data_IF_584295679605
#
_entry.id   IF_584295679605
#
_cell.length_a   1.000
_cell.length_b   1.000
_cell.length_c   1.000
_cell.angle_alpha   90.00
_cell.angle_beta   90.00
_cell.angle_gamma   90.00
#
_symmetry.space_group_name_H-M   'P 1'
#
loop_
_entity.id
_entity.type
_entity.pdbx_description
1 polymer ?
#
# COMPACT_ATOMS: atom_id res chain seq x y z
N UNK A 1 32.49 18.33 -35.53
CA UNK A 1 32.38 18.83 -34.68
C UNK A 1 33.51 19.03 -33.75
N UNK A 2 33.31 20.08 -32.88
CA UNK A 2 34.35 20.27 -31.84
C UNK A 2 34.22 20.15 -30.49
N UNK A 3 34.63 19.10 -29.56
CA UNK A 3 34.23 18.83 -28.22
C UNK A 3 34.04 19.93 -26.97
N UNK A 4 33.01 20.04 -26.60
CA UNK A 4 33.12 20.98 -25.65
C UNK A 4 33.85 21.28 -24.12
N UNK A 5 34.45 22.29 -23.66
CA UNK A 5 35.24 21.96 -22.44
C UNK A 5 34.35 21.99 -21.03
N UNK A 6 33.04 22.02 -21.12
CA UNK A 6 32.27 21.81 -19.98
C UNK A 6 31.55 20.55 -19.59
N UNK A 7 31.37 20.46 -18.57
CA UNK A 7 30.81 19.21 -18.07
C UNK A 7 29.54 19.15 -18.13
N UNK A 8 28.38 18.23 -18.52
CA UNK A 8 27.24 18.80 -18.69
C UNK A 8 26.65 18.27 -16.63
N UNK A 9 25.96 18.73 -16.46
CA UNK A 9 24.84 18.39 -14.94
C UNK A 9 24.74 17.20 -15.00
N UNK A 10 24.96 16.17 -14.22
CA UNK A 10 24.31 14.48 -14.01
C UNK A 10 23.22 14.43 -14.16
N UNK A 11 22.18 15.96 -13.57
CA UNK A 11 20.72 15.58 -14.07
C UNK A 11 20.39 15.96 -15.04
N UNK A 12 21.12 15.98 -15.96
CA UNK A 12 20.54 16.14 -17.95
C UNK A 12 20.74 14.29 -17.62
N UNK A 13 21.70 13.59 -17.41
CA UNK A 13 20.88 12.08 -17.72
C UNK A 13 19.84 11.07 -16.84
N UNK A 14 19.68 11.60 -15.99
CA UNK A 14 18.56 11.43 -15.16
C UNK A 14 17.09 12.09 -15.68
N UNK A 15 17.59 13.34 -16.18
CA UNK A 15 16.46 13.87 -16.98
C UNK A 15 16.12 13.21 -18.25
N UNK A 16 16.86 12.27 -18.82
CA UNK A 16 16.63 11.21 -19.91
C UNK A 16 16.43 9.93 -20.01
N UNK A 17 15.61 9.96 -18.08
CA UNK A 17 15.50 8.54 -18.00
C UNK A 17 14.11 7.90 -18.91
N UNK A 18 13.62 8.84 -18.76
CA UNK A 18 11.92 8.44 -19.88
C UNK A 18 11.69 7.82 -21.00
N UNK A 19 13.32 8.27 -21.68
CA UNK A 19 13.17 7.40 -22.95
C UNK A 19 14.34 7.00 -23.41
N UNK A 20 15.71 7.38 -22.79
CA UNK A 20 16.63 6.58 -22.60
C UNK A 20 16.80 4.90 -21.98
N UNK A 21 15.72 4.83 -21.02
CA UNK A 21 15.42 3.54 -20.73
C UNK A 21 15.53 2.69 -21.63
N UNK A 22 14.26 3.08 -22.58
CA UNK A 22 14.11 2.19 -23.95
C UNK A 22 15.30 2.37 -24.97
N UNK A 23 16.47 3.23 -24.62
CA UNK A 23 16.84 3.33 -26.08
C UNK A 23 16.73 3.94 -26.86
N UNK A 24 15.40 4.76 -26.58
CA UNK A 24 15.11 5.48 -28.17
C UNK A 24 15.85 6.26 -28.48
N UNK A 25 15.91 6.85 -30.03
CA UNK A 25 14.81 6.78 -30.93
C UNK A 25 15.67 5.37 -31.44
N UNK A 26 16.57 4.72 -30.96
CA UNK A 26 17.39 4.03 -31.53
C UNK A 26 16.72 2.31 -32.02
N UNK A 27 15.78 1.96 -30.89
CA UNK A 27 14.92 0.97 -30.00
C UNK A 27 13.90 1.07 -29.30
N UNK A 28 13.26 -0.38 -29.13
CA UNK A 28 11.79 0.18 -28.30
C UNK A 28 11.16 1.10 -29.05
N UNK A 29 10.88 1.37 -29.89
CA UNK A 29 9.83 2.72 -30.59
C UNK A 29 8.20 2.72 -29.32
N UNK A 30 7.68 1.21 -29.84
CA UNK A 30 6.56 1.08 -29.13
C UNK A 30 6.66 0.81 -27.74
N UNK A 31 7.20 0.33 -26.96
CA UNK A 31 7.61 0.94 -25.75
C UNK A 31 7.76 2.34 -25.54
N UNK A 32 8.27 2.76 -25.78
CA UNK A 32 8.22 4.49 -25.79
C UNK A 32 7.01 5.45 -25.85
N UNK A 33 6.02 4.74 -26.90
CA UNK A 33 5.04 5.56 -27.33
C UNK A 33 3.94 4.96 -26.07
N UNK A 34 4.03 3.54 -25.79
CA UNK A 34 2.93 3.39 -25.01
C UNK A 34 3.51 3.64 -23.26
N UNK A 35 4.52 3.95 -23.45
CA UNK A 35 4.88 4.69 -21.72
C UNK A 35 5.03 6.48 -21.57
N UNK A 36 5.27 6.93 -22.44
CA UNK A 36 5.06 8.10 -22.48
C UNK A 36 3.99 9.39 -23.13
N UNK A 37 3.88 10.29 -22.38
CA UNK A 37 4.36 10.91 -20.58
C UNK A 37 3.87 9.83 -19.82
N UNK A 38 5.33 9.46 -19.01
CA UNK A 38 4.84 8.48 -17.82
C UNK A 38 3.61 8.28 -16.85
N UNK A 39 2.67 7.82 -16.30
CA UNK A 39 1.58 8.06 -15.61
C UNK A 39 2.02 8.79 -14.39
N UNK A 40 2.87 8.45 -14.02
CA UNK A 40 3.45 8.57 -12.11
C UNK A 40 4.56 8.39 -12.26
N UNK A 41 5.17 9.73 -11.17
CA UNK A 41 6.55 9.67 -10.55
C UNK A 41 6.30 10.50 -8.76
N UNK A 42 6.81 9.54 -8.24
CA UNK A 42 6.89 9.79 -6.74
C UNK A 42 8.78 9.82 -5.96
N UNK A 43 9.25 11.18 -5.54
CA UNK A 43 10.21 11.27 -4.94
C UNK A 43 9.82 12.12 -3.55
N UNK A 44 10.70 12.79 -3.29
CA UNK A 44 10.89 13.49 -2.16
C UNK A 44 10.86 14.87 -2.55
N UNK A 45 10.64 16.02 -1.60
CA UNK A 45 9.65 17.37 -2.29
C UNK A 45 11.50 18.06 -2.55
N UNK A 46 12.75 17.99 -2.35
CA UNK A 46 14.03 18.66 -2.73
C UNK A 46 13.71 18.35 -4.62
N UNK A 47 13.15 17.45 -4.76
CA UNK A 47 13.00 16.90 -5.94
C UNK A 47 12.06 18.01 -6.83
N UNK A 48 12.08 18.74 -6.48
CA UNK A 48 10.89 19.68 -7.23
C UNK A 48 12.65 20.89 -7.53
N UNK A 49 13.53 20.80 -6.91
CA UNK A 49 15.09 21.34 -7.39
C UNK A 49 15.61 20.72 -8.48
N UNK A 50 15.35 19.69 -8.31
CA UNK A 50 16.14 18.07 -8.88
C UNK A 50 15.70 17.50 -9.76
N UNK A 51 15.32 15.82 -9.96
CA UNK A 51 14.74 14.86 -10.46
C UNK A 51 13.24 15.61 -11.64
N UNK A 52 12.66 15.99 -10.72
CA UNK A 52 11.32 16.31 -11.40
C UNK A 52 11.05 17.93 -11.95
N UNK A 53 12.91 18.45 -12.03
CA UNK A 53 12.61 19.55 -12.79
C UNK A 53 13.17 19.22 -14.08
N UNK A 54 14.52 18.47 -14.46
CA UNK A 54 15.34 17.93 -15.47
C UNK A 54 14.74 17.36 -16.25
N UNK A 55 13.54 16.36 -15.75
CA UNK A 55 12.57 15.47 -16.64
C UNK A 55 11.82 16.09 -17.38
N UNK A 56 11.25 17.52 -16.89
CA UNK A 56 10.28 18.28 -17.59
C UNK A 56 11.15 18.99 -18.17
N UNK A 57 12.11 19.68 -18.07
CA UNK A 57 13.10 20.69 -18.94
C UNK A 57 13.61 19.71 -20.06
N UNK A 58 14.08 18.75 -19.86
CA UNK A 58 14.51 17.68 -21.12
C UNK A 58 13.34 17.46 -22.23
N UNK A 59 12.36 17.12 -21.25
CA UNK A 59 11.11 15.85 -22.30
C UNK A 59 10.63 17.42 -22.88
N UNK A 60 10.31 18.71 -22.62
CA UNK A 60 9.95 20.28 -23.42
C UNK A 60 10.60 20.34 -24.15
N UNK A 61 12.39 20.43 -24.48
CA UNK A 61 13.40 20.98 -25.03
C UNK A 61 13.24 19.55 -26.18
N UNK A 62 13.13 18.64 -25.64
CA UNK A 62 13.25 17.35 -26.93
C UNK A 62 12.05 17.18 -27.39
N UNK A 63 10.92 16.97 -27.22
CA UNK A 63 9.42 16.76 -27.34
C UNK A 63 8.49 17.39 -27.82
N UNK A 64 8.33 18.49 -27.05
CA UNK A 64 7.38 19.74 -26.84
C UNK A 64 6.29 19.19 -25.72
N UNK A 65 6.71 18.35 -24.84
CA UNK A 65 5.46 17.54 -24.36
C UNK A 65 6.06 17.45 -22.46
N UNK A 66 4.92 17.14 -22.05
CA UNK A 66 5.15 16.97 -20.46
C UNK A 66 6.03 15.69 -20.28
N UNK A 67 7.03 15.37 -19.73
CA UNK A 67 7.70 13.99 -19.21
C UNK A 67 6.18 13.15 -18.20
N UNK A 68 5.52 13.49 -17.65
CA UNK A 68 4.78 12.86 -16.39
C UNK A 68 3.07 13.19 -16.17
N UNK A 69 2.55 12.19 -16.17
CA UNK A 69 1.12 13.12 -15.93
C UNK A 69 0.81 13.50 -14.27
N UNK A 70 1.70 12.86 -13.33
CA UNK A 70 1.22 12.86 -11.94
C UNK A 70 2.61 12.84 -11.37
N UNK A 71 2.67 13.44 -10.29
CA UNK A 71 4.01 13.82 -9.56
C UNK A 71 3.25 13.70 -7.70
N UNK A 72 3.88 12.82 -7.05
CA UNK A 72 4.02 12.64 -5.85
C UNK A 72 4.65 13.14 -4.90
N UNK A 73 5.21 14.32 -4.65
CA UNK A 73 5.95 14.88 -3.75
C UNK A 73 6.15 14.57 -2.20
N UNK A 74 6.48 13.97 -1.94
CA UNK A 74 6.99 12.93 -0.56
C UNK A 74 7.33 14.15 0.36
N UNK A 75 6.63 14.11 1.64
CA UNK A 75 7.41 14.72 2.65
C UNK A 75 8.52 14.31 3.33
N UNK A 76 9.17 15.16 4.00
CA UNK A 76 10.62 15.02 4.13
C UNK A 76 10.22 13.68 5.92
N UNK A 77 10.86 12.58 5.89
CA UNK A 77 11.01 11.57 6.83
C UNK A 77 11.79 11.77 8.19
N UNK A 78 11.37 12.22 9.47
CA UNK A 78 11.67 13.05 10.93
C UNK A 78 12.03 11.64 11.77
N UNK A 79 13.68 12.10 12.41
CA UNK A 79 13.41 11.35 13.35
C UNK A 79 11.98 11.79 14.80
N UNK A 80 11.98 10.71 15.59
CA UNK A 80 10.89 10.50 16.36
C UNK A 80 10.73 12.41 17.18
N UNK A 81 11.14 12.90 17.22
CA UNK A 81 11.31 14.40 18.09
C UNK A 81 11.29 15.26 16.67
N UNK A 82 10.77 14.84 15.94
CA UNK A 82 10.68 16.25 14.89
C UNK A 82 11.97 16.47 13.65
N UNK A 83 13.24 16.39 13.91
CA UNK A 83 14.35 16.59 13.56
C UNK A 83 14.81 15.94 12.28
N UNK A 84 15.34 16.52 11.30
CA UNK A 84 15.98 15.89 10.22
C UNK A 84 16.67 14.84 10.79
N UNK A 85 17.06 13.76 10.07
CA UNK A 85 17.89 12.35 9.84
C UNK A 85 18.89 13.09 9.61
N UNK A 86 20.48 13.19 9.63
CA UNK A 86 21.88 13.14 9.36
C UNK A 86 22.31 11.96 10.45
N UNK A 87 23.27 11.69 9.29
CA UNK A 87 24.66 10.73 9.88
C UNK A 87 25.53 11.34 10.84
N UNK A 88 25.84 12.67 10.53
CA UNK A 88 26.39 13.57 11.76
C UNK A 88 25.52 14.04 12.90
N UNK A 89 24.54 13.44 13.48
CA UNK A 89 23.62 13.79 14.41
C UNK A 89 23.11 12.18 15.25
N UNK A 90 23.51 11.09 14.55
CA UNK A 90 23.62 9.93 14.78
C UNK A 90 21.96 9.46 14.67
N UNK A 91 21.29 10.18 14.65
CA UNK A 91 19.43 10.23 14.75
C UNK A 91 19.08 9.44 12.97
N UNK A 92 19.77 8.73 12.46
CA UNK A 92 19.63 7.78 11.51
C UNK A 92 18.92 6.90 11.84
N UNK A 93 17.49 6.15 11.17
CA UNK A 93 17.17 5.03 11.79
C UNK A 93 17.51 4.49 10.55
N UNK A 94 18.08 2.86 10.77
CA UNK A 94 18.13 1.77 9.83
C UNK A 94 17.02 0.82 9.45
N UNK A 95 16.58 0.84 8.57
CA UNK A 95 15.55 0.12 8.28
C UNK A 95 15.55 -1.35 7.94
N UNK A 96 16.60 -2.30 8.16
CA UNK A 96 17.10 -3.40 8.19
C UNK A 96 16.57 -3.38 9.63
N UNK A 97 17.07 -2.80 10.41
CA UNK A 97 16.66 -3.42 12.28
C UNK A 97 15.04 -3.66 12.38
N UNK A 98 14.22 -3.07 11.28
CA UNK A 98 13.01 -3.08 11.91
C UNK A 98 12.72 -4.14 10.43
N UNK A 99 13.17 -4.64 9.68
CA UNK A 99 12.86 -5.74 8.44
C UNK A 99 13.03 -7.06 9.08
N UNK A 100 14.19 -6.82 10.09
CA UNK A 100 14.34 -8.33 10.52
C UNK A 100 13.67 -8.38 12.09
N UNK A 101 12.47 -7.99 12.71
CA UNK A 101 12.04 -7.90 13.16
C UNK A 101 10.66 -7.62 13.56
N UNK A 102 10.25 -6.80 12.17
CA UNK A 102 8.77 -6.47 12.04
C UNK A 102 8.12 -7.11 10.98
N UNK A 103 9.49 -7.40 10.04
CA UNK A 103 8.81 -7.77 8.51
C UNK A 103 8.98 -5.94 7.76
N UNK A 104 8.90 -6.33 6.52
CA UNK A 104 9.65 -5.14 5.47
C UNK A 104 7.86 -4.78 5.25
N UNK A 105 6.81 -5.32 5.02
CA UNK A 105 5.03 -5.22 4.97
C UNK A 105 4.64 -4.10 5.88
N UNK A 106 5.30 -4.24 7.29
CA UNK A 106 4.96 -3.72 8.31
C UNK A 106 5.65 -2.25 8.53
N UNK A 107 6.65 -2.11 7.81
CA UNK A 107 6.68 -0.64 7.46
C UNK A 107 6.54 0.11 6.42
N UNK A 108 6.23 -0.92 5.27
CA UNK A 108 5.21 0.25 4.38
C UNK A 108 3.93 0.44 4.40
N UNK A 109 3.28 -0.73 5.63
CA UNK A 109 2.08 -0.33 6.20
C UNK A 109 1.80 1.10 6.95
N UNK A 110 2.89 1.23 7.82
CA UNK A 110 3.21 2.44 8.49
C UNK A 110 3.10 3.67 7.68
N UNK A 111 4.87 3.57 6.75
CA UNK A 111 4.87 4.49 6.19
C UNK A 111 3.52 4.79 4.97
N UNK A 112 2.61 3.83 4.94
CA UNK A 112 1.17 4.21 3.84
C UNK A 112 0.27 5.31 4.48
N UNK A 113 0.13 4.71 5.82
CA UNK A 113 -0.90 4.92 7.07
C UNK A 113 -0.72 6.10 8.02
N UNK A 114 0.23 6.18 8.18
CA UNK A 114 0.77 7.26 9.02
C UNK A 114 0.63 8.51 8.94
N UNK A 115 0.92 9.02 7.81
CA UNK A 115 0.11 10.53 7.85
C UNK A 115 -0.01 10.69 6.19
N UNK A 116 -0.55 11.43 5.54
CA UNK A 116 -1.05 11.80 3.94
C UNK A 116 0.96 12.27 3.38
N UNK A 117 1.16 11.31 2.53
CA UNK A 117 2.62 11.25 1.96
C UNK A 117 3.05 12.35 1.69
N UNK A 118 2.75 13.40 1.44
CA UNK A 118 2.96 14.48 0.99
C UNK A 118 3.60 15.64 2.67
N UNK A 119 2.73 15.20 3.40
CA UNK A 119 3.01 15.70 4.70
C UNK A 119 4.78 15.00 5.41
N UNK A 120 5.39 16.20 6.10
CA UNK A 120 7.09 16.05 6.87
C UNK A 120 6.14 14.44 8.10
N UNK A 121 6.69 13.52 8.37
CA UNK A 121 6.44 11.99 9.11
C UNK A 121 7.50 12.24 10.17
N UNK A 122 6.87 12.07 11.07
CA UNK A 122 7.96 11.22 11.91
C UNK A 122 8.27 10.02 11.93
N UNK A 123 9.12 9.42 11.91
CA UNK A 123 9.49 8.04 11.89
C UNK A 123 9.89 7.84 13.50
N UNK A 124 8.89 6.79 14.23
CA UNK A 124 8.64 5.85 15.46
C UNK A 124 9.03 4.87 14.90
N UNK A 125 10.11 3.56 16.10
CA UNK A 125 10.12 1.96 15.88
C UNK A 125 8.93 1.94 16.51
N UNK A 126 8.52 2.59 17.54
CA UNK A 126 7.29 2.14 18.01
C UNK A 126 6.16 1.82 17.50
N UNK A 127 5.77 3.04 16.75
CA UNK A 127 4.65 3.08 15.39
C UNK A 127 5.00 2.21 14.42
N UNK A 128 5.83 1.36 14.31
CA UNK A 128 5.92 0.83 13.26
C UNK A 128 5.41 -0.58 14.24
N UNK A 129 5.81 -1.05 15.30
CA UNK A 129 5.47 -2.11 15.94
C UNK A 129 3.98 -2.45 16.52
N UNK A 130 3.26 -1.07 16.86
CA UNK A 130 1.97 -1.01 16.53
C UNK A 130 1.20 -0.84 15.49
N UNK A 131 1.57 -0.25 14.43
CA UNK A 131 0.60 -1.13 13.11
C UNK A 131 0.88 -2.26 12.97
N UNK A 132 2.26 -3.10 12.58
CA UNK A 132 2.11 -4.41 12.90
C UNK A 132 0.95 -5.46 13.52
N UNK A 133 1.01 -4.96 14.69
CA UNK A 133 0.22 -5.65 15.69
C UNK A 133 -1.53 -5.22 15.40
N UNK A 134 -1.61 -4.24 15.07
CA UNK A 134 -3.12 -3.66 14.82
C UNK A 134 -3.58 -4.69 13.45
N UNK A 135 -2.65 -4.20 12.78
CA UNK A 135 -3.15 -4.71 11.05
C UNK A 135 -2.76 -6.16 10.96
N UNK A 136 -1.79 -6.53 11.26
CA UNK A 136 -0.97 -7.53 10.46
C UNK A 136 -1.47 -8.99 11.40
N UNK A 137 -1.35 -8.57 12.72
CA UNK A 137 -0.98 -9.43 13.97
C UNK A 137 -2.33 -9.91 14.34
N UNK A 138 -4.15 -9.17 13.97
CA UNK A 138 -4.99 -8.77 14.15
C UNK A 138 -5.54 -9.71 13.16
N UNK A 139 -5.22 -9.47 12.06
CA UNK A 139 -5.58 -10.11 10.36
C UNK A 139 -5.57 -11.68 10.60
N UNK A 140 -3.86 -11.71 10.91
CA UNK A 140 -3.24 -13.21 11.00
C UNK A 140 -4.03 -14.26 12.14
N UNK A 141 -4.43 -13.52 13.03
CA UNK A 141 -5.17 -14.11 14.31
C UNK A 141 -6.52 -14.68 14.38
N UNK A 142 -7.15 -13.51 13.30
CA UNK A 142 -8.35 -13.71 12.84
C UNK A 142 -8.42 -14.93 11.63
N UNK A 143 -7.73 -15.23 10.76
CA UNK A 143 -7.67 -16.33 9.75
C UNK A 143 -6.79 -17.55 10.46
N UNK A 144 -6.21 -17.42 11.57
CA UNK A 144 -5.65 -18.68 12.50
C UNK A 144 -6.84 -19.11 12.93
N UNK A 145 -7.85 -18.36 13.42
CA UNK A 145 -9.04 -18.84 14.04
C UNK A 145 -9.63 -19.41 13.20
N UNK A 146 -10.14 -18.91 11.90
CA UNK A 146 -11.04 -19.58 11.04
C UNK A 146 -10.38 -20.74 10.35
N UNK A 147 -9.11 -20.94 10.21
CA UNK A 147 -8.41 -22.58 9.42
C UNK A 147 -8.31 -23.37 10.80
N UNK A 148 -8.27 -22.83 12.17
CA UNK A 148 -8.07 -24.21 13.22
C UNK A 148 -9.44 -24.72 13.43
N UNK A 149 -10.85 -24.09 12.98
CA UNK A 149 -12.18 -24.44 13.50
C UNK A 149 -12.45 -25.04 11.79
N UNK A 150 -12.35 -24.45 11.14
CA UNK A 150 -12.50 -24.88 9.86
C UNK A 150 -11.67 -26.59 9.51
N UNK A 151 -10.61 -26.36 9.50
CA UNK A 151 -9.91 -27.68 9.95
C UNK A 151 -10.53 -28.95 11.08
N UNK A 152 -11.01 -28.48 11.90
CA UNK A 152 -11.66 -29.45 12.78
C UNK A 152 -12.97 -29.74 12.38
N UNK A 153 -13.84 -29.14 11.81
CA UNK A 153 -14.83 -29.18 11.17
C UNK A 153 -14.51 -30.11 9.37
N UNK A 154 -13.74 -30.21 9.34
CA UNK A 154 -13.32 -31.12 7.80
C UNK A 154 -14.03 -29.88 6.88
N UNK A 155 -14.31 -28.48 6.86
CA UNK A 155 -14.56 -27.21 6.04
C UNK A 155 -14.28 -27.25 5.01
N UNK A 156 -14.88 -27.23 3.66
CA UNK A 156 -14.40 -27.18 2.21
C UNK A 156 -14.70 -25.78 1.69
N UNK A 157 -13.92 -24.70 1.22
CA UNK A 157 -14.63 -24.17 0.51
C UNK A 157 -15.00 -24.08 -0.61
N UNK A 158 -14.41 -25.05 -1.13
CA UNK A 158 -14.26 -25.92 -2.27
C UNK A 158 -15.86 -26.73 -2.76
N UNK A 159 -16.49 -27.22 -1.72
CA UNK A 159 -17.91 -28.31 -1.56
C UNK A 159 -18.61 -27.19 -1.42
N UNK A 160 -19.24 -27.07 -2.37
CA UNK A 160 -20.98 -26.61 -2.89
C UNK A 160 -22.33 -27.00 -2.08
N UNK A 161 -22.01 -28.10 -1.47
CA UNK A 161 -23.09 -28.71 -0.20
C UNK A 161 -22.84 -28.36 1.42
N UNK A 162 -21.98 -27.15 0.73
CA UNK A 162 -21.81 -26.60 2.34
C UNK A 162 -21.72 -24.94 2.03
N UNK A 163 -22.08 -24.68 0.57
CA UNK A 163 -22.44 -23.60 0.52
C UNK A 163 -23.81 -22.67 0.58
N UNK A 164 -23.79 -21.55 1.16
CA UNK A 164 -25.19 -21.36 1.87
C UNK A 164 -25.27 -19.80 1.25
N UNK A 165 -26.56 -19.65 0.55
CA UNK A 165 -27.14 -18.41 -0.37
C UNK A 165 -27.07 -17.39 0.48
N UNK A 166 -26.88 -16.17 0.05
CA UNK A 166 -26.80 -15.00 0.71
C UNK A 166 -28.08 -14.45 1.38
N UNK A 167 -29.59 -15.11 0.94
CA UNK A 167 -30.92 -15.02 1.30
C UNK A 167 -30.81 -15.83 2.19
N UNK A 168 -30.30 -16.79 3.34
CA UNK A 168 -30.09 -17.58 4.22
C UNK A 168 -29.59 -17.52 4.67
N UNK A 169 -28.58 -16.29 4.73
CA UNK A 169 -27.28 -16.24 5.62
C UNK A 169 -28.17 -15.24 6.35
N UNK A 170 -27.35 -15.21 8.09
CA UNK A 170 -27.79 -15.04 9.29
C UNK A 170 -27.93 -13.09 8.87
N UNK A 171 -28.45 -12.25 9.46
CA UNK A 171 -28.82 -11.15 9.78
C UNK A 171 -26.81 -10.13 9.71
N UNK A 172 -26.32 -10.94 10.50
CA UNK A 172 -24.51 -10.27 10.78
C UNK A 172 -23.68 -10.89 9.76
N UNK A 173 -24.26 -11.73 9.28
CA UNK A 173 -23.50 -12.77 8.11
C UNK A 173 -23.21 -11.82 6.71
N UNK A 174 -24.66 -10.94 6.42
CA UNK A 174 -25.04 -10.41 5.30
C UNK A 174 -24.49 -8.79 5.58
N UNK A 175 -24.62 -8.22 7.35
CA UNK A 175 -23.93 -7.44 7.06
C UNK A 175 -22.46 -7.29 6.98
N UNK A 176 -21.85 -8.09 7.31
CA UNK A 176 -20.48 -8.21 7.22
C UNK A 176 -19.51 -8.21 5.80
N UNK A 177 -20.64 -8.85 4.83
CA UNK A 177 -20.42 -9.07 3.50
C UNK A 177 -20.67 -7.36 2.77
N UNK A 178 -21.49 -6.49 3.38
CA UNK A 178 -22.09 -5.62 3.05
C UNK A 178 -21.42 -4.69 2.99
N UNK A 179 -20.63 -4.71 4.48
CA UNK A 179 -18.95 -3.93 4.80
C UNK A 179 -18.03 -4.13 4.21
N UNK A 180 -17.61 -5.40 4.06
CA UNK A 180 -16.97 -5.84 3.10
C UNK A 180 -16.84 -5.40 1.35
N UNK A 181 -18.04 -5.08 0.89
CA UNK A 181 -18.26 -5.13 -0.55
C UNK A 181 -17.83 -3.10 -0.28
N UNK A 182 -18.70 -2.57 0.67
CA UNK A 182 -18.75 -1.31 0.41
C UNK A 182 -16.77 -0.48 0.91
N UNK A 183 -16.48 -1.46 1.85
CA UNK A 183 -15.04 -0.89 1.95
C UNK A 183 -13.80 -1.36 0.97
N UNK A 184 -14.14 -2.07 0.06
CA UNK A 184 -13.58 -2.25 -0.91
C UNK A 184 -13.85 -1.35 -2.21
N UNK A 185 -15.19 -1.26 -2.13
CA UNK A 185 -15.28 -0.23 -2.97
C UNK A 185 -14.60 1.17 -3.10
N UNK A 186 -14.85 2.02 -1.50
CA UNK A 186 -14.42 3.01 -1.02
C UNK A 186 -12.44 3.29 -1.01
N UNK A 187 -12.22 1.52 -0.95
CA UNK A 187 -10.60 1.56 -1.34
C UNK A 187 -9.89 1.60 -2.60
N UNK A 188 -11.10 1.12 -3.66
CA UNK A 188 -10.18 1.35 -5.01
C UNK A 188 -10.75 2.57 -5.41
N UNK A 189 -12.07 3.27 -5.00
CA UNK A 189 -12.10 4.48 -5.52
C UNK A 189 -11.03 5.67 -4.81
N UNK A 190 -10.62 5.62 -3.84
CA UNK A 190 -9.31 6.45 -3.10
C UNK A 190 -7.91 5.79 -3.86
N UNK A 191 -8.13 4.72 -3.85
CA UNK A 191 -6.69 4.29 -4.73
C UNK A 191 -6.27 4.88 -6.29
N UNK A 192 -7.68 4.51 -6.88
CA UNK A 192 -7.62 5.09 -8.26
C UNK A 192 -7.55 6.83 -8.31
N UNK A 193 -7.83 7.45 -6.95
CA UNK A 193 -7.50 8.96 -6.92
C UNK A 193 -5.87 8.78 -5.66
N UNK A 194 -5.18 8.13 -5.99
CA UNK A 194 -3.89 8.13 -5.55
C UNK A 194 -3.97 8.69 -3.70
N UNK A 195 -5.07 8.29 -3.05
CA UNK A 195 -5.22 8.48 -1.62
C UNK A 195 -4.88 7.51 -0.83
N UNK A 196 -3.94 7.18 -1.13
CA UNK A 196 -3.13 5.66 -0.73
C UNK A 196 -3.63 5.34 0.46
N UNK A 197 -3.21 6.50 1.73
CA UNK A 197 -3.00 6.80 3.28
C UNK A 197 -4.53 6.62 4.05
N UNK A 198 -5.29 7.10 3.38
CA UNK A 198 -7.23 7.13 3.64
C UNK A 198 -7.53 5.34 3.44
N UNK A 199 -6.99 5.01 1.96
CA UNK A 199 -8.05 3.68 1.57
C UNK A 199 -6.49 2.71 2.53
N UNK A 200 -5.82 2.99 3.04
CA UNK A 200 -5.02 2.01 4.17
C UNK A 200 -5.49 2.04 5.11
N UNK A 201 -6.09 3.54 5.71
CA UNK A 201 -6.81 3.92 7.36
C UNK A 201 -7.99 2.89 7.21
N UNK A 202 -9.08 3.09 6.14
CA UNK A 202 -10.38 2.60 6.18
C UNK A 202 -10.34 1.11 5.85
N UNK A 203 -9.10 0.05 5.27
CA UNK A 203 -8.19 -1.37 5.34
C UNK A 203 -8.69 -1.67 6.79
N UNK A 204 -7.12 -0.26 7.32
CA UNK A 204 -7.23 -0.67 8.80
C UNK A 204 -8.34 -1.10 9.58
N UNK A 205 -9.16 -0.05 9.73
CA UNK A 205 -10.57 0.62 10.52
C UNK A 205 -11.85 -0.95 10.03
N UNK A 206 -11.75 -1.24 8.90
CA UNK A 206 -12.96 -2.15 9.14
C UNK A 206 -11.97 -3.94 9.44
N UNK A 207 -10.75 -4.09 9.51
CA UNK A 207 -10.29 -5.27 9.66
C UNK A 207 -9.91 -4.71 11.15
N UNK A 208 -10.21 -4.07 11.91
CA UNK A 208 -9.75 -4.21 13.18
C UNK A 208 -11.45 -3.95 13.96
N UNK A 209 -12.46 -3.61 13.61
CA UNK A 209 -13.54 -2.84 14.26
C UNK A 209 -14.33 -3.84 13.77
N UNK A 210 -14.67 -3.54 12.61
CA UNK A 210 -16.25 -4.23 11.99
C UNK A 210 -15.99 -5.60 11.70
N UNK A 211 -14.50 -6.25 11.65
CA UNK A 211 -14.47 -7.91 10.89
C UNK A 211 -14.07 -8.25 12.26
N UNK A 212 -12.68 -8.15 12.85
CA UNK A 212 -11.93 -8.68 14.08
C UNK A 212 -13.03 -8.76 15.47
N UNK A 213 -13.29 -6.98 16.04
CA UNK A 213 -14.04 -6.83 17.04
C UNK A 213 -15.26 -7.14 17.12
N UNK A 214 -15.99 -6.99 15.95
CA UNK A 214 -16.94 -6.95 15.91
C UNK A 214 -17.93 -8.60 15.42
N UNK A 215 -17.63 -8.85 14.14
CA UNK A 215 -18.26 -10.01 13.50
C UNK A 215 -17.70 -11.03 13.95
N UNK A 216 -16.21 -11.54 14.21
CA UNK A 216 -15.77 -12.29 14.33
C UNK A 216 -15.75 -12.70 15.80
N UNK A 217 -16.10 -11.48 16.85
CA UNK A 217 -16.09 -12.08 18.25
C UNK A 217 -17.25 -12.22 18.62
N UNK A 218 -18.63 -11.78 17.63
CA UNK A 218 -19.81 -12.61 17.56
C UNK A 218 -20.26 -13.76 17.71
N UNK A 219 -19.70 -14.34 16.66
CA UNK A 219 -19.56 -15.30 15.42
C UNK A 219 -18.73 -16.71 16.44
N UNK A 220 -18.24 -16.50 17.24
CA UNK A 220 -17.14 -17.25 18.04
C UNK A 220 -17.85 -18.55 18.24
N UNK A 221 -19.03 -18.39 19.44
CA UNK A 221 -19.92 -19.50 19.62
C UNK A 221 -20.58 -20.25 18.94
N UNK A 222 -20.78 -19.72 17.08
CA UNK A 222 -20.92 -20.27 15.84
C UNK A 222 -20.76 -21.40 15.51
N UNK A 223 -19.06 -21.03 15.76
CA UNK A 223 -17.80 -21.79 15.03
C UNK A 223 -17.50 -22.77 15.99
N UNK A 224 -17.59 -22.62 17.34
CA UNK A 224 -17.36 -23.28 18.39
C UNK A 224 -18.34 -24.45 18.64
N UNK A 225 -19.35 -24.62 18.08
CA UNK A 225 -20.45 -25.32 18.49
C UNK A 225 -19.84 -27.24 17.08
N UNK A 226 -20.23 -27.59 18.20
CA UNK A 226 -19.88 -28.87 17.54
C UNK A 226 -21.05 -29.55 16.58
N UNK A 227 -22.33 -28.76 16.93
CA UNK A 227 -23.13 -29.07 15.89
C UNK A 227 -23.56 -28.82 14.48
N UNK A 228 -23.38 -29.64 13.18
CA UNK A 228 -23.23 -29.37 12.11
C UNK A 228 -24.42 -28.59 12.05
N UNK A 229 -24.25 -27.26 11.18
CA UNK A 229 -25.63 -26.12 10.75
C UNK A 229 -25.28 -25.66 9.90
N UNK A 230 -26.34 -25.08 9.54
CA UNK A 230 -26.80 -24.39 8.13
C UNK A 230 -26.07 -22.94 8.67
N UNK A 231 -25.91 -22.14 9.93
CA UNK A 231 -25.59 -21.00 10.41
C UNK A 231 -24.25 -20.90 10.64
N UNK A 232 -23.66 -22.43 11.25
CA UNK A 232 -22.01 -22.15 11.11
C UNK A 232 -21.16 -22.66 9.98
N UNK A 233 -22.10 -23.23 8.74
CA UNK A 233 -21.84 -23.28 7.71
C UNK A 233 -21.93 -21.40 6.76
N UNK A 234 -22.80 -21.27 7.03
CA UNK A 234 -23.08 -19.62 6.64
C UNK A 234 -21.95 -18.39 7.20
N UNK A 235 -20.96 -18.74 8.50
CA UNK A 235 -20.54 -18.52 9.11
C UNK A 235 -19.05 -18.51 8.62
N UNK A 236 -18.72 -19.77 8.34
CA UNK A 236 -17.43 -20.68 7.64
C UNK A 236 -16.88 -19.45 5.98
N UNK A 237 -18.58 -19.99 5.38
CA UNK A 237 -18.22 -19.63 3.66
C UNK A 237 -17.78 -17.92 3.84
#
# INVERSE_FOLDING_TARGET
MIREPYVMDCWIDSGCASFAQWHYPFENEDKFDASFPVDYICEAVDQTRGWFYSLMAVSTTVFDSICYRRCLSLGHILDKDGKKMSKSKGNVVNPWDHFNKEGADSIRWYMTTQSAPWSPTNFDPNGVRESYAKMFLTLWNVYKFHADYASLDGFDPGNDDTFVPLEERSHLDRWILSKASSMAQGYHDKFVRWDFHKAGRDLEAFVVNDFSNWYVRRSRRRLWNEVDSLDKHSCQN
#
